data_IF_076224591272
#
_entry.id   IF_076224591272
#
_cell.length_a   1.000
_cell.length_b   1.000
_cell.length_c   1.000
_cell.angle_alpha   90.00
_cell.angle_beta   90.00
_cell.angle_gamma   90.00
#
_symmetry.space_group_name_H-M   'P 1'
#
loop_
_entity.id
_entity.type
_entity.pdbx_description
1 polymer ?
#
# COMPACT_ATOMS: atom_id res chain seq x y z
N UNK A 1 10.80 -2.66 2.13
CA UNK A 1 10.15 -2.36 3.08
C UNK A 1 10.72 -2.48 4.66
N UNK A 2 10.44 -2.21 5.60
CA UNK A 2 11.05 -1.60 6.57
C UNK A 2 10.90 -2.62 7.88
N UNK A 3 11.90 -3.30 8.00
CA UNK A 3 11.32 -4.43 9.30
C UNK A 3 11.35 -3.82 10.54
N UNK A 4 11.80 -2.42 10.87
CA UNK A 4 11.56 -2.14 12.03
C UNK A 4 10.29 -0.95 12.21
N UNK A 5 9.87 -0.77 11.25
CA UNK A 5 8.89 0.36 11.53
C UNK A 5 7.70 -1.13 11.30
N UNK A 6 7.77 -2.12 10.61
CA UNK A 6 6.77 -3.71 10.57
C UNK A 6 6.49 -3.93 11.86
N UNK A 7 7.77 -4.12 12.29
CA UNK A 7 7.87 -4.62 13.77
C UNK A 7 6.85 -3.96 14.99
N UNK A 8 7.06 -2.50 14.76
CA UNK A 8 6.07 -1.61 15.66
C UNK A 8 4.97 -1.65 15.53
N UNK A 9 3.94 -2.08 14.06
CA UNK A 9 3.07 -2.13 13.82
C UNK A 9 2.37 -2.64 14.52
N UNK A 10 3.33 -4.16 14.69
CA UNK A 10 2.75 -6.14 15.10
C UNK A 10 2.46 -5.52 16.70
N UNK A 11 1.48 -5.49 17.41
CA UNK A 11 1.30 -6.29 18.58
C UNK A 11 1.30 -7.32 18.66
N UNK A 12 2.14 -8.08 18.97
CA UNK A 12 2.39 -9.75 19.53
C UNK A 12 3.40 -10.09 20.20
N UNK A 13 3.04 -11.18 21.05
CA UNK A 13 4.12 -11.56 22.29
C UNK A 13 5.45 -11.62 22.02
N UNK A 14 6.51 -11.59 22.64
CA UNK A 14 7.43 -11.20 22.63
C UNK A 14 8.53 -12.15 21.92
N UNK A 15 8.10 -13.35 22.49
CA UNK A 15 8.72 -14.72 21.31
C UNK A 15 8.06 -15.02 19.93
N UNK A 16 6.83 -14.44 19.66
CA UNK A 16 6.73 -14.14 18.22
C UNK A 16 7.16 -12.81 17.53
N UNK A 17 7.66 -11.94 18.19
CA UNK A 17 8.25 -10.90 17.93
C UNK A 17 9.50 -11.35 17.37
N UNK A 18 10.01 -12.35 17.96
CA UNK A 18 11.44 -12.60 17.80
C UNK A 18 11.78 -13.36 16.29
N UNK A 19 10.53 -14.71 16.08
CA UNK A 19 10.61 -15.34 15.49
C UNK A 19 10.10 -14.63 14.08
N UNK A 20 9.22 -13.07 13.90
CA UNK A 20 8.64 -13.06 13.06
C UNK A 20 10.44 -11.55 12.43
N UNK A 21 11.11 -11.17 13.42
CA UNK A 21 12.14 -10.58 13.50
C UNK A 21 13.36 -11.67 12.35
N UNK A 22 13.14 -12.45 12.86
CA UNK A 22 14.21 -13.78 12.33
C UNK A 22 13.40 -13.89 10.87
N UNK A 23 12.65 -14.34 10.62
CA UNK A 23 11.67 -14.22 9.32
C UNK A 23 12.22 -13.73 8.67
N UNK A 24 12.00 -12.23 8.66
CA UNK A 24 12.37 -10.85 8.11
C UNK A 24 13.69 -10.62 7.90
N UNK A 25 15.01 -11.37 8.70
CA UNK A 25 16.32 -10.75 8.32
C UNK A 25 17.06 -12.17 7.68
N UNK A 26 15.95 -13.34 7.36
CA UNK A 26 16.27 -14.73 7.05
C UNK A 26 16.06 -14.36 5.75
N UNK A 27 17.90 -14.08 4.66
CA UNK A 27 17.76 -13.65 3.35
C UNK A 27 17.09 -14.76 1.84
N UNK A 28 16.89 -14.06 0.71
CA UNK A 28 16.41 -15.31 0.13
C UNK A 28 17.72 -15.70 -0.48
N UNK A 29 17.33 -17.35 -0.69
CA UNK A 29 18.39 -17.72 -1.42
C UNK A 29 17.92 -17.63 -2.71
N UNK A 30 18.64 -16.55 -3.97
CA UNK A 30 17.92 -16.98 -5.18
C UNK A 30 19.28 -17.90 -6.64
N UNK A 31 18.90 -18.56 -6.99
CA UNK A 31 20.13 -19.34 -8.13
C UNK A 31 20.51 -19.55 -7.10
N UNK A 32 21.39 -19.78 -6.10
CA UNK A 32 22.29 -20.49 -5.11
C UNK A 32 23.24 -19.84 -5.00
N UNK A 33 22.57 -18.34 -5.29
CA UNK A 33 23.36 -17.21 -4.05
C UNK A 33 22.50 -16.92 -2.98
N UNK A 34 23.64 -16.57 -2.39
CA UNK A 34 22.73 -16.67 -0.57
C UNK A 34 22.72 -14.79 -0.73
N UNK A 35 21.74 -14.13 -0.60
CA UNK A 35 21.97 -12.51 -0.48
C UNK A 35 21.35 -12.34 0.97
N UNK A 36 22.16 -11.32 1.49
CA UNK A 36 21.50 -10.89 2.84
C UNK A 36 20.45 -10.05 2.33
N UNK A 37 19.03 -9.76 3.03
CA UNK A 37 17.85 -9.04 2.38
C UNK A 37 18.45 -7.64 3.75
N UNK A 38 18.82 -6.72 3.55
CA UNK A 38 19.23 -5.61 4.09
C UNK A 38 17.89 -4.59 4.09
N UNK A 39 16.62 -5.12 3.17
CA UNK A 39 15.41 -4.55 2.98
C UNK A 39 14.78 -5.18 1.98
N UNK A 40 13.24 -5.37 2.70
CA UNK A 40 12.39 -6.19 2.08
C UNK A 40 12.10 -7.66 2.34
N UNK A 41 11.15 -7.82 2.54
CA UNK A 41 10.53 -9.38 3.29
C UNK A 41 11.23 -10.57 1.92
N UNK A 42 11.53 -11.83 2.66
CA UNK A 42 11.68 -12.80 1.32
C UNK A 42 10.40 -13.06 0.72
N UNK A 43 10.84 -12.81 -0.73
CA UNK A 43 9.95 -13.16 -1.94
C UNK A 43 9.85 -14.38 -2.22
N UNK A 44 8.62 -14.73 -1.39
CA UNK A 44 8.81 -16.66 -1.07
C UNK A 44 8.64 -17.32 0.09
N UNK A 45 8.67 -16.18 1.05
CA UNK A 45 8.20 -16.26 2.17
C UNK A 45 6.73 -16.41 2.30
N UNK A 46 5.90 -17.61 3.24
CA UNK A 46 4.40 -17.70 2.60
C UNK A 46 4.14 -16.77 3.64
N UNK A 47 4.73 -15.85 4.60
CA UNK A 47 4.61 -15.09 5.53
C UNK A 47 4.35 -13.39 4.81
N UNK A 48 5.15 -13.27 3.73
CA UNK A 48 5.49 -12.52 2.82
C UNK A 48 3.71 -11.66 2.60
N UNK A 49 3.37 -12.16 2.29
CA UNK A 49 2.05 -11.64 1.96
C UNK A 49 1.16 -10.58 3.16
N UNK A 50 1.11 -11.77 4.10
CA UNK A 50 0.36 -11.54 5.29
C UNK A 50 0.73 -10.20 5.76
N UNK A 51 2.29 -10.17 6.20
CA UNK A 51 3.38 -8.89 6.54
C UNK A 51 3.15 -7.44 5.44
N UNK A 52 3.11 -7.75 4.20
CA UNK A 52 2.97 -6.93 3.33
C UNK A 52 0.98 -6.04 3.84
N UNK A 53 0.37 -7.14 4.07
CA UNK A 53 -0.99 -6.64 4.03
C UNK A 53 -1.33 -5.94 5.66
N UNK A 54 -0.42 -6.59 6.77
CA UNK A 54 -0.36 -5.26 8.11
C UNK A 54 0.08 -4.53 7.77
N UNK A 55 1.20 -4.32 7.16
CA UNK A 55 2.15 -2.82 7.08
C UNK A 55 1.31 -2.18 6.18
N UNK A 56 0.46 -2.41 5.24
CA UNK A 56 -0.58 -1.89 4.32
C UNK A 56 -1.87 -1.55 5.03
N UNK A 57 -2.43 -1.95 5.86
CA UNK A 57 -3.71 -1.95 6.52
C UNK A 57 -3.89 -0.48 7.65
N UNK A 58 -2.57 0.14 7.86
CA UNK A 58 -2.84 1.49 8.76
C UNK A 58 -3.14 2.29 7.86
N UNK A 59 -2.70 2.59 6.16
CA UNK A 59 -2.90 3.26 5.16
C UNK A 59 -4.88 3.69 5.10
N UNK A 60 -5.66 2.24 5.20
CA UNK A 60 -7.08 2.42 5.36
C UNK A 60 -7.17 3.45 5.96
N UNK A 61 -7.08 3.41 7.05
CA UNK A 61 -7.26 4.19 8.52
C UNK A 61 -6.80 5.26 8.00
N UNK A 62 -6.13 5.58 7.55
CA UNK A 62 -5.27 7.48 7.23
C UNK A 62 -6.44 7.75 6.71
N UNK A 63 -6.97 7.29 5.46
CA UNK A 63 -8.00 7.91 4.48
C UNK A 63 -9.04 8.14 5.11
N UNK A 64 -9.56 7.08 6.03
CA UNK A 64 -11.01 7.03 6.94
C UNK A 64 -10.66 8.13 7.89
N UNK A 65 -9.98 8.39 8.32
CA UNK A 65 -9.62 9.52 8.96
C UNK A 65 -9.89 10.77 8.76
N UNK A 66 -9.20 11.50 7.30
CA UNK A 66 -9.22 12.14 6.57
C UNK A 66 -10.36 12.57 6.11
N UNK A 67 -11.26 11.81 5.44
CA UNK A 67 -12.38 11.69 4.81
C UNK A 67 -13.86 10.93 5.50
N UNK A 68 -13.38 11.42 6.65
CA UNK A 68 -15.19 10.46 7.54
C UNK A 68 -16.49 10.36 6.43
N UNK A 69 -17.04 9.22 6.50
CA UNK A 69 -18.23 8.94 6.04
C UNK A 69 -19.41 9.95 6.86
N UNK A 70 -19.15 11.36 6.65
CA UNK A 70 -20.47 12.16 7.13
C UNK A 70 -21.38 12.28 5.86
N UNK A 71 -22.89 12.78 5.70
CA UNK A 71 -23.36 13.09 5.11
C UNK A 71 -23.51 14.82 4.70
N UNK A 72 -22.56 15.44 4.04
CA UNK A 72 -22.38 16.61 3.81
C UNK A 72 -21.16 16.94 3.72
N UNK A 73 -19.92 15.80 3.80
CA UNK A 73 -18.37 16.07 3.46
C UNK A 73 -17.75 15.12 2.03
N UNK A 74 -16.95 15.90 1.72
CA UNK A 74 -15.97 14.90 0.59
C UNK A 74 -15.95 13.49 1.30
N UNK A 75 -16.46 12.62 0.62
CA UNK A 75 -16.33 11.05 0.41
C UNK A 75 -14.85 10.66 -0.06
N UNK A 76 -14.05 10.21 0.27
CA UNK A 76 -12.97 8.47 -0.03
C UNK A 76 -13.48 7.70 0.52
N UNK A 77 -13.57 6.70 -0.63
CA UNK A 77 -13.38 4.92 0.10
C UNK A 77 -12.32 4.94 -0.51
N UNK A 78 -11.99 3.83 0.15
CA UNK A 78 -10.73 3.30 -0.24
C UNK A 78 -11.57 1.43 -0.49
N UNK A 79 -10.70 0.62 -1.25
CA UNK A 79 -11.11 -0.43 -1.50
C UNK A 79 -9.59 -1.56 -1.50
N UNK A 80 -9.37 -2.33 -0.99
CA UNK A 80 -8.07 -3.21 -1.06
C UNK A 80 -8.18 -4.75 -0.98
N UNK A 81 -7.30 -4.90 -1.92
CA UNK A 81 -6.85 -6.52 -2.13
C UNK A 81 -5.56 -6.54 -2.71
N UNK A 82 -4.67 -7.23 -1.09
CA UNK A 82 -3.55 -7.49 -0.94
C UNK A 82 -2.85 -6.05 -1.34
N UNK A 83 -1.83 -6.26 -1.91
CA UNK A 83 -1.20 -5.16 -2.14
C UNK A 83 -1.41 -4.06 -3.11
N UNK A 84 -2.96 -4.57 -4.30
CA UNK A 84 -3.34 -3.45 -4.89
C UNK A 84 -4.59 -3.01 -4.21
N UNK A 85 -4.79 -1.94 -4.04
CA UNK A 85 -5.65 -0.73 -3.49
C UNK A 85 -6.63 0.55 -4.94
N UNK A 86 -7.56 0.66 -4.54
CA UNK A 86 -8.31 1.92 -5.53
C UNK A 86 -9.13 2.34 -4.80
N UNK A 87 -8.93 4.18 -4.31
CA UNK A 87 -9.77 5.08 -4.49
C UNK A 87 -10.22 5.34 -5.08
N UNK A 88 -11.79 5.62 -4.37
CA UNK A 88 -13.01 6.70 -5.49
C UNK A 88 -13.48 8.02 -4.20
N UNK A 89 -13.52 8.63 -5.37
CA UNK A 89 -13.99 9.80 -4.49
C UNK A 89 -14.44 10.69 -5.77
N UNK A 90 -16.23 11.91 -5.33
CA UNK A 90 -16.25 12.58 -6.42
C UNK A 90 -15.28 13.75 -7.34
N UNK A 91 -14.38 14.17 -5.88
CA UNK A 91 -13.89 15.05 -6.30
C UNK A 91 -12.39 14.49 -6.82
N UNK A 92 -11.59 15.62 -7.82
CA UNK A 92 -10.75 14.83 -8.51
C UNK A 92 -9.23 15.31 -7.54
N UNK A 93 -9.60 16.44 -6.70
CA UNK A 93 -8.42 17.17 -5.93
C UNK A 93 -8.17 16.08 -4.37
N UNK A 94 -9.56 15.75 -4.13
CA UNK A 94 -9.49 14.41 -2.83
C UNK A 94 -8.59 13.13 -3.89
N UNK A 95 -8.49 13.02 -4.73
CA UNK A 95 -7.55 12.02 -5.18
C UNK A 95 -6.28 12.15 -5.34
N UNK A 96 -6.08 13.62 -5.88
CA UNK A 96 -4.53 13.93 -5.64
C UNK A 96 -4.37 13.88 -4.02
N UNK A 97 -5.43 14.81 -3.66
CA UNK A 97 -4.73 14.90 -2.02
C UNK A 97 -4.63 13.56 -1.16
N UNK A 98 -5.53 12.45 -1.50
CA UNK A 98 -5.34 11.17 -1.24
C UNK A 98 -3.83 10.08 -1.59
N UNK A 99 -3.49 10.19 -3.31
CA UNK A 99 -2.17 9.90 -3.71
C UNK A 99 -1.65 10.17 -2.82
N UNK A 100 -1.22 11.28 -2.49
CA UNK A 100 0.00 12.25 -2.04
C UNK A 100 0.19 12.01 -0.60
N UNK A 101 -0.92 11.57 0.26
CA UNK A 101 -1.09 11.13 1.65
C UNK A 101 -0.44 9.87 1.31
N UNK A 102 -1.45 9.18 0.88
CA UNK A 102 -0.68 7.53 0.41
C UNK A 102 0.53 7.68 0.18
N UNK A 103 1.31 8.26 -0.63
CA UNK A 103 2.71 8.29 -0.40
C UNK A 103 3.47 8.60 0.37
N UNK A 104 3.28 9.69 1.50
CA UNK A 104 3.84 10.15 2.50
C UNK A 104 3.93 9.02 3.61
N UNK A 105 2.53 8.30 3.49
CA UNK A 105 2.46 7.34 4.62
C UNK A 105 3.50 6.25 4.29
N UNK A 106 3.78 5.22 3.08
CA UNK A 106 4.37 4.72 2.82
C UNK A 106 5.72 4.67 2.15
N UNK A 107 6.11 5.82 2.40
CA UNK A 107 7.72 6.30 2.79
C UNK A 107 8.11 5.68 4.13
N UNK A 108 7.56 5.70 5.48
CA UNK A 108 8.24 5.38 6.69
C UNK A 108 8.44 3.83 6.87
N UNK A 109 7.55 2.97 5.90
CA UNK A 109 7.28 1.56 5.13
C UNK A 109 8.53 1.36 4.86
N UNK A 110 8.79 1.81 3.94
CA UNK A 110 9.78 2.01 2.60
C UNK A 110 9.13 0.82 1.37
N UNK A 111 7.75 1.58 1.57
CA UNK A 111 7.43 1.49 0.08
C UNK A 111 6.94 2.66 -0.84
N UNK A 112 6.97 2.47 -2.09
CA UNK A 112 6.80 3.46 -3.03
C UNK A 112 5.86 3.09 -4.29
N UNK A 113 4.85 4.14 -4.18
CA UNK A 113 3.71 3.94 -5.08
C UNK A 113 4.65 3.92 -6.86
N UNK A 114 4.28 2.47 -7.55
CA UNK A 114 4.92 2.87 -8.74
C UNK A 114 4.16 4.44 -9.40
N UNK A 115 4.40 4.98 -10.44
CA UNK A 115 3.97 5.86 -10.99
C UNK A 115 3.00 5.35 -12.28
N UNK A 116 3.65 4.26 -12.87
CA UNK A 116 4.03 3.41 -14.39
C UNK A 116 2.43 2.39 -13.88
N UNK A 117 2.13 2.11 -12.79
CA UNK A 117 1.12 0.93 -12.74
C UNK A 117 0.13 1.77 -12.04
N UNK A 118 0.19 3.24 -11.15
CA UNK A 118 -0.80 4.42 -10.91
C UNK A 118 -1.61 5.24 -12.07
N UNK A 119 -3.06 4.53 -12.36
CA UNK A 119 -3.82 5.44 -13.06
C UNK A 119 -4.93 5.81 -12.48
N UNK A 120 -5.46 7.65 -12.81
CA UNK A 120 -6.60 7.97 -12.20
C UNK A 120 -7.38 8.30 -13.34
N UNK A 121 -8.81 7.29 -13.40
CA UNK A 121 -9.76 7.81 -14.62
C UNK A 121 -11.02 7.69 -13.51
N UNK A 122 -11.96 8.21 -14.88
CA UNK A 122 -13.45 8.43 -13.89
C UNK A 122 -14.25 7.12 -14.61
N UNK A 123 -15.37 6.97 -13.49
CA UNK A 123 -15.92 5.71 -14.05
C UNK A 123 -16.68 5.44 -14.98
N UNK A 124 -17.28 6.90 -15.57
CA UNK A 124 -18.20 6.52 -16.81
C UNK A 124 -17.61 7.41 -17.97
N UNK A 125 -17.15 8.05 -18.05
CA UNK A 125 -16.91 9.12 -18.93
C UNK A 125 -15.18 9.13 -19.30
N UNK A 126 -14.34 8.76 -20.43
CA UNK A 126 -13.00 9.92 -20.38
C UNK A 126 -12.35 11.17 -19.55
N UNK A 127 -11.47 10.89 -19.12
CA UNK A 127 -10.66 11.96 -18.76
C UNK A 127 -9.37 12.38 -19.37
N UNK A 128 -9.27 13.36 -19.35
CA UNK A 128 -7.15 14.01 -19.93
C UNK A 128 -6.74 14.12 -18.11
N UNK A 129 -5.91 13.38 -17.89
CA UNK A 129 -4.97 13.57 -16.99
C UNK A 129 -3.59 13.19 -17.40
N UNK A 130 -2.87 14.12 -16.83
CA UNK A 130 -1.19 14.23 -17.23
C UNK A 130 -0.71 13.90 -18.55
N UNK A 131 -1.75 14.67 -19.80
CA UNK A 131 -1.85 14.53 -20.84
C UNK A 131 -1.93 13.80 -21.54
N UNK A 132 -2.26 12.80 -20.69
CA UNK A 132 -3.02 11.09 -21.73
C UNK A 132 -4.91 11.37 -21.63
N UNK A 133 -5.12 11.16 -22.85
CA UNK A 133 -6.73 10.93 -22.58
C UNK A 133 -6.70 8.90 -21.70
N UNK A 134 -7.30 8.86 -20.88
CA UNK A 134 -7.95 8.13 -19.83
C UNK A 134 -9.16 7.72 -19.97
N UNK A 135 -9.37 6.24 -20.76
CA UNK A 135 -10.43 5.72 -20.87
C UNK A 135 -11.16 5.23 -19.50
N UNK A 136 -12.47 5.27 -19.76
CA UNK A 136 -13.34 5.01 -18.41
C UNK A 136 -13.38 3.59 -17.74
N UNK A 137 -13.47 3.45 -16.43
CA UNK A 137 -13.20 2.44 -15.97
C UNK A 137 -11.91 1.82 -15.41
N UNK A 138 -11.79 1.08 -14.44
CA UNK A 138 -10.54 0.46 -14.14
C UNK A 138 -10.55 -1.47 -13.90
N UNK A 139 -9.35 -1.73 -14.46
CA UNK A 139 -8.92 -2.95 -14.30
C UNK A 139 -8.50 -3.38 -13.04
N UNK A 140 -8.96 -4.42 -12.19
CA UNK A 140 -8.36 -5.55 -11.24
C UNK A 140 -7.95 -6.33 -11.67
N UNK A 141 -6.33 -6.38 -12.30
CA UNK A 141 -5.70 -7.41 -12.37
C UNK A 141 -4.55 -8.10 -12.56
#
# INVERSE_FOLDING_TARGET
MNHEYLLTQIHCPSSLKRDLKQWLKAGVLDNGVFEDTEAGTPQGGVISPLLANIALDGMVRLIETMYPKKKNVAQATIIRYADDFVVRSPSLEIIEQCKTAISEWLKPVGLEIKPEKTRICHTLKPIEYDGKTEEPGFDFL
#
